data_IF_425823305230
#
_entry.id   IF_425823305230
#
_cell.length_a   1.000
_cell.length_b   1.000
_cell.length_c   1.000
_cell.angle_alpha   90.00
_cell.angle_beta   90.00
_cell.angle_gamma   90.00
#
_symmetry.space_group_name_H-M   'P 1'
#
loop_
_entity.id
_entity.type
_entity.pdbx_description
1 polymer ?
#
# COMPACT_ATOMS: atom_id res chain seq x y z
N UNK A 1 -3.26 14.09 6.08
CA UNK A 1 -1.46 14.14 6.27
C UNK A 1 -1.20 15.72 6.75
N UNK A 2 -1.50 16.22 6.95
CA UNK A 2 -0.88 17.24 7.75
C UNK A 2 -1.50 17.51 9.45
N UNK A 3 -2.09 16.36 9.65
CA UNK A 3 -2.26 16.02 10.89
C UNK A 3 -1.36 15.01 11.22
N UNK A 4 -0.68 13.79 10.70
CA UNK A 4 0.46 13.60 10.97
C UNK A 4 1.26 13.93 10.99
N UNK A 5 1.83 14.54 10.62
CA UNK A 5 2.85 15.61 10.33
C UNK A 5 3.36 16.43 12.02
N UNK A 6 1.96 16.76 12.55
CA UNK A 6 2.21 17.31 14.23
C UNK A 6 2.52 16.35 15.11
N UNK A 7 2.46 15.32 15.07
CA UNK A 7 2.54 13.98 16.28
C UNK A 7 3.82 12.81 16.34
N UNK A 8 4.34 13.01 14.64
CA UNK A 8 5.83 12.35 14.36
C UNK A 8 6.06 12.73 13.40
N UNK A 9 7.59 12.87 13.69
CA UNK A 9 8.80 12.61 11.88
C UNK A 9 8.34 11.90 11.02
N UNK A 10 8.15 11.63 9.86
CA UNK A 10 8.11 11.10 8.64
C UNK A 10 9.72 10.98 8.10
N UNK A 11 9.87 9.63 8.05
CA UNK A 11 11.28 9.48 7.10
C UNK A 11 11.28 8.72 5.92
N UNK A 12 10.50 8.20 5.50
CA UNK A 12 10.11 8.00 4.29
C UNK A 12 8.79 7.64 3.98
N UNK A 13 8.60 7.78 2.63
CA UNK A 13 7.33 7.63 1.87
C UNK A 13 7.00 6.44 0.50
N UNK A 14 6.03 5.70 1.01
CA UNK A 14 5.96 4.50 0.30
C UNK A 14 4.71 4.73 -0.44
N UNK A 15 4.05 4.48 -1.82
CA UNK A 15 3.49 4.58 -2.75
C UNK A 15 3.76 3.73 -3.57
N UNK A 16 1.83 2.99 -3.62
CA UNK A 16 1.61 1.32 -4.27
C UNK A 16 1.28 1.96 -6.05
N UNK A 17 2.64 1.89 -6.85
CA UNK A 17 2.85 1.71 -8.05
C UNK A 17 1.83 1.27 -9.02
N UNK A 18 0.69 2.03 -9.68
CA UNK A 18 -0.03 1.56 -10.83
C UNK A 18 0.70 0.24 -11.61
N UNK A 19 -0.49 -0.50 -12.07
CA UNK A 19 -0.34 -0.96 -13.29
C UNK A 19 0.09 -0.69 -14.41
N UNK A 20 1.01 -0.97 -14.91
CA UNK A 20 1.31 -0.27 -16.56
C UNK A 20 1.06 -1.20 -17.85
N UNK A 21 0.79 -2.38 -17.16
CA UNK A 21 0.30 -3.44 -18.53
C UNK A 21 -1.07 -3.71 -18.28
N UNK A 22 -1.84 -3.57 -19.53
CA UNK A 22 -2.79 -4.17 -20.17
C UNK A 22 -2.65 -6.01 -19.75
N UNK A 23 -3.31 -6.14 -18.87
CA UNK A 23 -3.89 -7.78 -18.84
C UNK A 23 -5.28 -7.75 -19.39
N UNK A 24 -5.69 -8.85 -19.95
CA UNK A 24 -7.04 -9.10 -20.63
C UNK A 24 -7.97 -9.36 -19.06
N UNK A 25 -8.96 -8.34 -19.31
CA UNK A 25 -10.15 -7.94 -17.68
C UNK A 25 -9.68 -6.98 -17.03
N UNK A 26 -8.39 -6.21 -17.28
CA UNK A 26 -8.14 -5.46 -16.08
C UNK A 26 -8.54 -4.27 -16.50
N UNK A 27 -7.69 -3.36 -16.03
CA UNK A 27 -8.34 -1.90 -15.79
C UNK A 27 -8.54 -1.19 -17.09
N UNK A 28 -9.37 -0.41 -18.07
CA UNK A 28 -9.05 0.13 -19.24
C UNK A 28 -7.97 1.30 -19.20
N UNK A 29 -7.54 1.33 -20.48
CA UNK A 29 -6.24 2.64 -20.56
C UNK A 29 -6.89 4.12 -19.71
N UNK A 30 -7.98 4.51 -20.27
CA UNK A 30 -8.22 5.90 -19.19
C UNK A 30 -8.28 5.48 -17.85
N UNK A 31 -8.91 4.15 -17.34
CA UNK A 31 -8.71 4.44 -15.71
C UNK A 31 -6.83 4.22 -15.57
N UNK A 32 -6.25 3.44 -15.97
CA UNK A 32 -4.87 3.30 -15.88
C UNK A 32 -4.29 5.08 -15.69
N UNK A 33 -4.69 5.70 -16.38
CA UNK A 33 -3.75 7.21 -16.93
C UNK A 33 -4.75 8.10 -15.80
N UNK A 34 -5.85 7.71 -15.31
CA UNK A 34 -6.58 8.17 -14.32
C UNK A 34 -5.57 8.04 -12.60
N UNK A 35 -5.17 6.47 -12.82
CA UNK A 35 -4.51 6.51 -11.39
C UNK A 35 -3.07 7.14 -11.79
N UNK A 36 -2.52 6.88 -12.69
CA UNK A 36 -0.98 7.64 -12.83
C UNK A 36 -1.10 9.13 -12.28
N UNK A 37 -2.04 9.60 -13.18
CA UNK A 37 -2.34 11.17 -12.85
C UNK A 37 -2.64 11.79 -11.48
N UNK A 38 -3.68 10.40 -10.79
CA UNK A 38 -4.16 10.69 -9.01
C UNK A 38 -2.34 10.37 -8.57
N UNK A 39 -1.93 9.27 -9.07
CA UNK A 39 -0.25 9.15 -7.99
C UNK A 39 0.43 10.37 -8.19
N UNK A 40 0.96 10.54 -9.56
CA UNK A 40 1.79 11.88 -9.52
C UNK A 40 1.38 13.17 -8.77
N UNK A 41 -0.07 13.46 -8.01
CA UNK A 41 -0.49 14.79 -7.57
C UNK A 41 -0.31 14.26 -6.52
N UNK A 42 -0.34 13.14 -5.81
CA UNK A 42 -0.04 12.43 -4.22
C UNK A 42 1.57 12.77 -4.25
N UNK A 43 2.16 12.37 -4.82
CA UNK A 43 3.68 12.43 -5.06
C UNK A 43 4.27 13.63 -4.86
N UNK A 44 3.85 14.51 -5.60
CA UNK A 44 3.67 16.34 -5.22
C UNK A 44 3.33 16.39 -4.25
N UNK A 45 2.49 16.36 -3.78
CA UNK A 45 1.76 16.32 -1.91
C UNK A 45 2.97 16.07 -1.40
N UNK A 46 2.68 15.09 -1.15
CA UNK A 46 3.95 14.11 -0.21
C UNK A 46 5.09 14.87 0.08
N UNK A 47 6.05 15.05 -1.38
CA UNK A 47 6.96 16.05 -1.08
C UNK A 47 7.03 17.51 -0.75
N UNK A 48 5.99 17.95 -0.89
CA UNK A 48 5.85 19.45 -0.76
C UNK A 48 6.01 19.69 0.85
N UNK A 49 5.08 18.51 1.52
CA UNK A 49 4.41 18.57 3.16
C UNK A 49 5.75 17.78 3.55
N UNK A 50 6.44 16.83 3.05
CA UNK A 50 7.52 16.23 3.73
C UNK A 50 9.08 16.46 3.50
N UNK A 51 8.94 16.81 2.63
CA UNK A 51 10.76 17.26 1.94
C UNK A 51 11.16 15.85 1.84
N UNK A 52 10.70 14.97 1.53
CA UNK A 52 10.90 13.67 0.93
C UNK A 52 10.15 13.49 0.01
N UNK A 53 11.09 12.41 -1.04
CA UNK A 53 10.83 11.96 -2.53
C UNK A 53 10.37 10.46 -2.20
N UNK A 54 8.67 10.74 -2.67
CA UNK A 54 8.46 9.37 -2.29
C UNK A 54 8.65 8.40 -3.35
N UNK A 55 9.12 7.08 -2.46
CA UNK A 55 9.47 5.67 -3.37
C UNK A 55 8.01 4.99 -3.54
N UNK A 56 8.33 4.19 -4.67
CA UNK A 56 7.26 3.09 -5.20
C UNK A 56 7.55 1.79 -5.16
N UNK A 57 6.35 0.82 -4.84
CA UNK A 57 6.47 -0.57 -4.64
C UNK A 57 5.18 -0.95 -5.45
N UNK A 58 5.33 -1.82 -6.48
CA UNK A 58 4.40 -2.50 -7.33
C UNK A 58 4.03 -3.40 -5.80
N UNK A 59 2.43 -3.68 -5.80
CA UNK A 59 1.35 -4.40 -4.49
C UNK A 59 2.32 -6.29 -4.39
N UNK A 60 2.65 -6.73 -5.72
CA UNK A 60 3.45 -8.05 -5.29
C UNK A 60 4.72 -7.97 -4.54
N UNK A 61 5.53 -6.96 -5.07
CA UNK A 61 6.87 -6.71 -4.20
C UNK A 61 6.57 -6.38 -3.02
N UNK A 62 5.49 -5.63 -2.40
CA UNK A 62 5.23 -5.40 -1.04
C UNK A 62 4.80 -6.54 -0.60
N UNK A 63 3.86 -7.79 -0.88
CA UNK A 63 3.52 -8.78 -0.44
C UNK A 63 4.69 -9.48 -0.14
N UNK A 64 5.92 -9.78 -0.95
CA UNK A 64 6.92 -10.30 -1.23
C UNK A 64 7.40 -9.94 0.35
N UNK A 65 8.04 -9.04 0.08
CA UNK A 65 8.89 -8.32 1.45
C UNK A 65 7.92 -8.51 2.91
N UNK A 66 6.55 -8.38 3.06
CA UNK A 66 5.93 -8.69 4.00
C UNK A 66 6.34 -10.34 4.58
N UNK A 67 6.55 -10.75 3.17
CA UNK A 67 6.36 -12.16 3.72
C UNK A 67 4.57 -13.25 3.21
N UNK A 68 4.20 -12.32 2.64
CA UNK A 68 2.97 -12.76 2.30
C UNK A 68 2.99 -13.37 0.87
N UNK A 69 2.62 -14.79 0.99
CA UNK A 69 2.29 -15.68 -0.21
C UNK A 69 0.84 -15.86 -0.59
N UNK A 70 0.49 -15.80 -1.73
CA UNK A 70 -0.72 -15.81 -2.35
C UNK A 70 -0.54 -17.33 -3.13
N UNK A 71 -1.28 -18.24 -2.10
CA UNK A 71 -1.25 -19.51 -2.88
C UNK A 71 -2.20 -19.35 -4.35
N UNK A 72 -1.70 -20.70 -5.36
CA UNK A 72 -2.74 -20.91 -6.33
C UNK A 72 -3.78 -20.86 -6.37
N UNK A 73 -4.86 -20.13 -7.03
CA UNK A 73 -6.29 -20.21 -7.07
C UNK A 73 -6.80 -19.46 -5.59
N UNK A 74 -6.11 -18.97 -5.24
CA UNK A 74 -6.36 -17.89 -3.96
C UNK A 74 -6.42 -15.95 -4.09
N UNK A 75 -7.35 -15.27 -3.83
CA UNK A 75 -7.69 -13.76 -4.12
C UNK A 75 -6.29 -13.36 -3.37
N UNK A 76 -5.94 -12.55 -3.82
CA UNK A 76 -4.33 -11.72 -3.10
C UNK A 76 -5.16 -10.83 -2.18
N UNK A 77 -6.47 -9.85 -2.39
CA UNK A 77 -7.43 -9.35 -1.33
C UNK A 77 -7.48 -9.76 0.00
N UNK A 78 -8.34 -11.37 -0.60
CA UNK A 78 -8.72 -12.24 0.60
C UNK A 78 -7.39 -12.42 1.95
N UNK A 79 -6.36 -12.79 0.90
CA UNK A 79 -5.13 -13.51 1.63
C UNK A 79 -4.31 -12.06 2.84
N UNK A 80 -4.09 -10.90 1.70
CA UNK A 80 -3.71 -9.72 2.46
C UNK A 80 -4.27 -9.17 3.69
N UNK A 81 -6.11 -9.21 4.00
CA UNK A 81 -6.81 -9.31 4.52
C UNK A 81 -7.07 -10.27 5.85
N UNK A 82 -6.37 -11.60 5.50
CA UNK A 82 -6.75 -12.33 6.61
C UNK A 82 -4.92 -12.35 7.37
N UNK A 83 -4.25 -11.89 6.36
CA UNK A 83 -2.83 -11.35 6.85
C UNK A 83 -3.07 -10.31 8.37
N UNK A 84 -3.37 -8.96 7.44
CA UNK A 84 -3.55 -7.85 8.47
C UNK A 84 -4.52 -8.41 9.84
N UNK A 85 -5.54 -9.16 9.66
CA UNK A 85 -6.44 -9.20 10.81
C UNK A 85 -5.59 -10.40 11.68
N UNK A 86 -4.57 -11.35 11.13
CA UNK A 86 -3.83 -12.31 12.26
C UNK A 86 -2.79 -11.51 12.71
N UNK A 87 -2.32 -10.41 12.18
CA UNK A 87 -1.09 -9.55 12.46
C UNK A 87 -1.25 -8.44 13.11
N UNK A 88 -2.26 -7.55 12.78
CA UNK A 88 -2.61 -6.27 13.41
C UNK A 88 -3.88 -6.44 14.54
N UNK A 89 -3.80 -6.33 15.63
CA UNK A 89 -4.79 -6.07 16.60
C UNK A 89 -5.39 -5.17 16.44
N UNK A 90 -5.18 -4.07 16.05
CA UNK A 90 -6.04 -2.67 16.12
C UNK A 90 -6.17 -2.19 14.66
N UNK A 91 -6.34 -3.61 13.85
CA UNK A 91 -6.73 -2.93 12.52
C UNK A 91 -8.65 -3.35 12.61
N UNK A 92 -8.87 -1.86 12.49
CA UNK A 92 -10.58 -1.81 12.62
C UNK A 92 -11.30 -2.34 11.32
N UNK A 93 -11.66 -3.05 11.28
CA UNK A 93 -12.63 -3.18 9.91
C UNK A 93 -14.40 -3.04 10.74
N UNK A 94 -14.88 -1.83 9.88
CA UNK A 94 -16.48 -1.75 9.56
C UNK A 94 -17.14 -2.27 8.95
N UNK A 95 -18.18 -3.05 9.97
CA UNK A 95 -18.99 -4.15 9.13
C UNK A 95 -20.48 -3.24 8.72
N UNK A 96 -20.87 -3.42 7.28
CA UNK A 96 -22.04 -3.43 6.89
C UNK A 96 -23.10 -3.72 7.71
N UNK A 97 -25.04 -3.38 7.73
CA UNK A 97 -25.80 -4.48 8.48
C UNK A 97 -25.98 -5.57 7.80
N UNK A 98 -25.55 -5.79 6.38
CA UNK A 98 -25.34 -7.44 6.24
C UNK A 98 -24.03 -8.29 6.46
N UNK A 99 -23.26 -8.16 6.96
CA UNK A 99 -22.17 -8.47 7.70
C UNK A 99 -20.59 -8.52 6.90
N UNK A 100 -21.22 -7.45 5.84
CA UNK A 100 -19.82 -7.15 4.82
C UNK A 100 -18.90 -6.42 5.19
N UNK A 101 -17.53 -6.01 5.13
CA UNK A 101 -17.07 -4.82 5.18
C UNK A 101 -17.36 -3.85 4.30
N UNK A 102 -17.52 -2.69 4.99
CA UNK A 102 -17.72 -1.45 4.09
C UNK A 102 -16.50 -1.39 3.23
N UNK A 103 -16.54 -0.25 2.43
CA UNK A 103 -15.96 -0.37 0.96
C UNK A 103 -14.54 0.84 1.82
N UNK A 104 -13.33 0.35 0.78
CA UNK A 104 -12.33 0.91 1.22
C UNK A 104 -11.23 0.22 2.51
N UNK A 105 -11.78 -1.02 2.89
CA UNK A 105 -10.69 -1.44 4.11
C UNK A 105 -9.47 -1.90 3.52
N UNK A 106 -10.06 -2.49 2.04
CA UNK A 106 -8.89 -3.46 1.12
C UNK A 106 -7.99 -2.44 1.08
N UNK A 107 -8.50 -1.49 0.35
CA UNK A 107 -6.94 -0.40 0.19
C UNK A 107 -6.55 0.02 1.16
N UNK A 108 -7.09 0.14 2.40
CA UNK A 108 -6.55 0.31 3.85
C UNK A 108 -5.57 -0.42 4.70
N UNK A 109 -6.19 -1.62 3.60
CA UNK A 109 -4.95 -2.86 4.12
C UNK A 109 -3.64 -3.14 3.24
N UNK A 110 -4.04 -2.60 1.78
CA UNK A 110 -2.93 -2.52 0.73
C UNK A 110 -1.96 -1.28 1.42
N UNK A 111 -2.10 -0.12 1.59
CA UNK A 111 -1.31 0.65 1.77
C UNK A 111 -0.46 0.46 3.63
N UNK A 112 -1.30 -0.13 4.38
CA UNK A 112 -0.53 -0.99 5.77
C UNK A 112 0.59 -1.84 5.07
N UNK A 113 0.46 -2.67 3.95
CA UNK A 113 1.38 -3.72 3.36
C UNK A 113 2.67 -3.30 2.82
N UNK A 114 2.13 -1.95 2.13
CA UNK A 114 3.32 -1.12 1.11
C UNK A 114 4.42 -0.12 2.21
N UNK A 115 3.34 0.27 3.46
CA UNK A 115 3.66 0.76 4.37
C UNK A 115 5.24 -0.13 5.28
N UNK A 116 4.41 -1.13 5.34
CA UNK A 116 5.70 -2.35 6.21
C UNK A 116 6.45 -3.01 5.19
N UNK A 117 6.27 -2.60 4.00
CA UNK A 117 7.58 -3.36 3.22
C UNK A 117 7.93 -2.12 2.72
N UNK A 118 8.07 -1.39 3.07
CA UNK A 118 9.23 -0.01 2.90
C UNK A 118 9.88 0.12 4.13
N UNK A 119 9.39 -0.05 5.36
CA UNK A 119 10.39 0.01 6.40
C UNK A 119 11.10 -1.49 6.44
N UNK A 120 10.72 -2.69 5.90
CA UNK A 120 11.71 -3.57 5.62
C UNK A 120 12.64 -3.61 4.56
N UNK A 121 12.39 -2.71 3.55
CA UNK A 121 13.26 -2.06 3.03
C UNK A 121 14.48 -1.58 3.17
N UNK A 122 14.08 -0.47 3.72
CA UNK A 122 14.96 1.24 4.72
C UNK A 122 15.77 -0.28 5.80
N UNK A 123 15.19 -0.41 6.66
CA UNK A 123 16.22 -1.46 7.58
C UNK A 123 17.37 -2.55 6.59
N UNK A 124 17.10 -3.57 5.47
CA UNK A 124 17.92 -3.90 4.69
C UNK A 124 18.39 -3.01 4.32
N UNK A 125 18.88 -2.24 3.66
CA UNK A 125 19.27 -1.07 3.10
C UNK A 125 20.34 -0.12 4.57
N UNK A 126 20.14 0.12 5.43
CA UNK A 126 20.84 0.24 6.87
C UNK A 126 21.76 -0.99 7.03
N UNK A 127 21.39 -1.90 7.39
CA UNK A 127 22.11 -3.68 7.43
C UNK A 127 23.64 -3.37 6.47
N UNK A 128 22.78 -3.21 5.39
CA UNK A 128 23.95 -3.45 3.97
C UNK A 128 25.19 -2.34 4.08
N UNK A 129 25.19 -0.87 4.53
CA UNK A 129 25.57 -0.17 4.53
C UNK A 129 26.57 0.16 5.50
N UNK A 130 26.24 -0.87 6.74
CA UNK A 130 27.38 -1.26 7.84
C UNK A 130 28.30 -2.27 7.58
#
# INVERSE_FOLDING_TARGET
LARITSYTTIQAVYIEQPFLFFKSGGSSAATMAVLQKFNGVVSWVCYNLFDIEPQYLRAQEARKLCGIKVPRGQKAKKVVMDFILDNVPDFDVVYTRQGNPRPGYADRADSYVVAKAGLTRENQETKDSN
#
